data_IF_221355102640
#
_entry.id   IF_221355102640
#
_cell.length_a   1.000
_cell.length_b   1.000
_cell.length_c   1.000
_cell.angle_alpha   90.00
_cell.angle_beta   90.00
_cell.angle_gamma   90.00
#
_symmetry.space_group_name_H-M   'P 1'
#
loop_
_entity.id
_entity.type
_entity.pdbx_description
1 polymer ?
#
# COMPACT_ATOMS: atom_id res chain seq x y z
N UNK A 1 1.48 15.09 3.45
CA UNK A 1 0.59 14.89 4.58
C UNK A 1 1.46 12.75 5.32
N UNK A 2 1.70 12.41 4.56
CA UNK A 2 2.44 11.25 5.24
C UNK A 2 3.97 11.72 5.80
N UNK A 3 4.81 12.05 4.57
CA UNK A 3 5.82 12.49 4.82
C UNK A 3 5.94 13.83 6.09
N UNK A 4 4.95 14.23 6.34
CA UNK A 4 4.83 15.38 7.21
C UNK A 4 4.63 14.93 8.79
N UNK A 5 4.00 13.89 8.55
CA UNK A 5 3.30 13.22 9.73
C UNK A 5 4.43 12.55 10.49
N UNK A 6 5.97 12.12 10.19
CA UNK A 6 6.25 11.48 11.42
C UNK A 6 6.02 9.88 11.09
N UNK A 7 4.82 9.37 10.82
CA UNK A 7 4.44 8.11 11.02
C UNK A 7 5.13 7.34 9.93
N UNK A 8 5.35 5.82 10.33
CA UNK A 8 6.04 5.00 9.42
C UNK A 8 4.89 4.11 8.87
N UNK A 9 4.69 5.10 7.91
CA UNK A 9 3.75 4.14 6.71
C UNK A 9 4.00 4.18 5.30
N UNK A 10 3.46 3.13 4.52
CA UNK A 10 3.59 2.81 3.25
C UNK A 10 2.77 3.26 2.55
N UNK A 11 2.79 3.26 1.21
CA UNK A 11 1.89 3.49 0.20
C UNK A 11 1.74 2.33 -0.35
N UNK A 12 0.44 1.64 0.05
CA UNK A 12 0.50 0.15 -0.63
C UNK A 12 0.06 0.51 -2.14
N UNK A 13 -1.04 1.15 -2.52
CA UNK A 13 -1.35 1.00 -3.54
C UNK A 13 -1.63 2.63 -4.19
N UNK A 14 -0.84 2.68 -5.28
CA UNK A 14 -1.06 4.10 -5.71
C UNK A 14 -2.57 4.31 -7.14
N UNK A 15 -3.76 3.75 -7.08
CA UNK A 15 -4.84 2.97 -7.69
C UNK A 15 -5.10 4.43 -8.44
N UNK A 16 -5.58 5.47 -8.26
CA UNK A 16 -5.95 6.77 -9.01
C UNK A 16 -5.04 8.20 -8.43
N UNK A 17 -5.17 8.98 -9.23
CA UNK A 17 -4.85 10.29 -8.50
C UNK A 17 -5.71 11.14 -7.25
N UNK A 18 -6.79 10.00 -7.00
CA UNK A 18 -7.70 10.68 -5.67
C UNK A 18 -8.29 9.05 -4.83
N UNK A 19 -7.48 7.97 -5.05
CA UNK A 19 -7.98 7.36 -4.53
C UNK A 19 -6.13 6.23 -4.24
N UNK A 20 -5.95 6.03 -2.74
CA UNK A 20 -4.77 5.33 -2.53
C UNK A 20 -5.09 4.58 -1.24
N UNK A 21 -4.17 3.37 -0.95
CA UNK A 21 -4.17 2.27 0.24
C UNK A 21 -2.78 2.89 0.52
N UNK A 22 -3.00 2.93 2.17
CA UNK A 22 -2.25 2.87 3.04
C UNK A 22 -1.82 2.06 4.19
N UNK A 23 -0.38 1.33 4.14
CA UNK A 23 -0.46 0.69 4.82
C UNK A 23 0.56 0.76 5.84
N UNK A 24 0.64 -0.02 7.16
CA UNK A 24 1.16 0.09 8.23
C UNK A 24 1.30 -0.38 9.69
N UNK A 25 1.30 -0.52 10.20
CA UNK A 25 0.97 -1.22 11.89
C UNK A 25 -0.48 -0.34 12.05
N UNK A 26 -1.26 -1.39 12.80
CA UNK A 26 -2.37 -0.48 13.28
C UNK A 26 -2.42 0.06 13.73
N UNK A 27 -1.19 0.34 15.10
CA UNK A 27 -1.32 2.03 15.46
C UNK A 27 -0.67 3.15 15.31
N UNK A 28 0.28 2.85 14.20
CA UNK A 28 0.52 3.59 13.32
C UNK A 28 -1.00 4.17 12.26
N UNK A 29 -1.66 3.39 11.49
CA UNK A 29 -2.99 3.76 10.83
C UNK A 29 -3.74 4.51 11.46
N UNK A 30 -4.18 3.90 12.86
CA UNK A 30 -4.95 4.53 13.90
C UNK A 30 -4.65 6.13 14.18
N UNK A 31 -3.38 6.50 14.33
CA UNK A 31 -2.55 7.38 14.48
C UNK A 31 -2.76 8.78 13.25
N UNK A 32 -2.47 7.73 12.16
CA UNK A 32 -2.76 8.74 10.77
C UNK A 32 -4.32 8.83 10.48
N UNK A 33 -5.53 8.15 10.87
CA UNK A 33 -6.36 8.04 10.57
C UNK A 33 -7.31 9.71 11.35
N UNK A 34 -6.58 9.44 12.40
CA UNK A 34 -7.23 10.67 13.51
C UNK A 34 -6.66 11.88 12.72
N UNK A 35 -4.91 12.23 11.71
CA UNK A 35 -5.07 13.27 11.33
C UNK A 35 -6.08 13.33 9.99
N UNK A 36 -5.51 12.35 9.13
CA UNK A 36 -6.77 12.53 8.33
C UNK A 36 -8.28 12.98 8.27
N UNK A 37 -8.81 13.00 9.46
CA UNK A 37 -10.38 13.64 10.29
C UNK A 37 -9.95 14.63 10.56
N UNK A 38 -8.84 15.15 11.01
CA UNK A 38 -8.70 16.35 11.49
C UNK A 38 -8.69 17.19 9.97
N UNK A 39 -7.77 16.84 9.14
CA UNK A 39 -7.70 17.38 8.03
C UNK A 39 -8.77 17.29 7.39
N UNK A 40 -10.21 16.78 7.28
CA UNK A 40 -11.38 16.96 6.43
C UNK A 40 -11.94 15.58 5.67
N UNK A 41 -10.88 14.73 5.58
CA UNK A 41 -10.98 13.45 5.24
C UNK A 41 -11.95 12.27 5.72
N UNK A 42 -12.05 10.84 5.35
CA UNK A 42 -13.25 9.95 5.28
C UNK A 42 -12.29 8.69 5.16
N UNK A 43 -11.28 8.72 5.94
CA UNK A 43 -10.51 7.38 5.72
C UNK A 43 -11.64 5.77 5.59
N UNK A 44 -11.20 4.57 5.10
CA UNK A 44 -11.97 3.68 5.07
C UNK A 44 -11.03 2.67 5.43
N UNK A 45 -11.25 1.68 6.60
CA UNK A 45 -10.36 0.50 6.84
C UNK A 45 -10.93 -0.54 5.90
N UNK A 46 -9.93 -1.11 5.37
CA UNK A 46 -10.32 -2.83 4.57
C UNK A 46 -10.36 -3.66 5.49
N UNK A 47 -11.37 -4.65 4.95
CA UNK A 47 -11.49 -5.92 5.84
C UNK A 47 -10.37 -7.30 5.71
N UNK A 48 -9.23 -7.03 5.72
CA UNK A 48 -7.73 -7.59 5.73
C UNK A 48 -6.96 -7.75 6.58
N UNK A 49 -5.96 -8.91 6.82
CA UNK A 49 -5.19 -9.08 7.66
C UNK A 49 -4.00 -9.24 7.55
N UNK A 50 -3.46 -8.07 6.15
CA UNK A 50 -2.02 -8.28 5.84
C UNK A 50 -1.61 -6.66 5.26
N UNK A 51 -0.56 -6.12 5.84
CA UNK A 51 0.02 -4.95 5.29
C UNK A 51 0.40 -5.14 3.75
N UNK A 52 -0.25 -5.64 3.22
CA UNK A 52 0.04 -5.98 1.81
C UNK A 52 0.79 -4.97 0.97
N UNK A 53 2.05 -5.04 0.35
CA UNK A 53 2.98 -4.20 -0.56
C UNK A 53 4.09 -3.21 1.02
N UNK A 54 3.54 -3.26 1.92
CA UNK A 54 4.74 -2.51 2.67
C UNK A 54 5.91 -3.26 3.32
N UNK A 55 6.64 -2.68 3.61
CA UNK A 55 8.02 -2.86 4.36
C UNK A 55 7.55 -3.84 5.77
N UNK A 56 6.58 -3.80 6.07
CA UNK A 56 6.02 -5.24 7.32
C UNK A 56 6.09 -6.86 6.61
N UNK A 57 6.25 -6.86 5.30
CA UNK A 57 6.02 -7.98 4.40
C UNK A 57 7.27 -8.24 4.17
N UNK A 58 8.46 -8.10 4.26
CA UNK A 58 9.85 -8.01 4.23
C UNK A 58 10.31 -9.56 4.31
N UNK A 59 9.90 -9.92 5.58
CA UNK A 59 10.18 -11.46 5.91
C UNK A 59 9.66 -12.53 5.41
N UNK A 60 8.72 -12.57 4.29
CA UNK A 60 7.49 -13.03 3.73
C UNK A 60 8.58 -13.48 2.18
N UNK A 61 9.47 -12.36 1.82
CA UNK A 61 9.94 -12.55 0.56
C UNK A 61 10.81 -13.54 0.46
N UNK A 62 11.50 -13.89 1.01
CA UNK A 62 12.79 -14.84 0.47
C UNK A 62 11.41 -16.61 0.46
N UNK A 63 10.80 -16.74 1.50
CA UNK A 63 10.24 -17.87 1.12
C UNK A 63 9.43 -17.61 0.10
N UNK A 64 8.69 -16.88 -0.64
CA UNK A 64 7.61 -16.73 -1.50
C UNK A 64 8.76 -16.91 -3.12
N UNK A 65 10.27 -16.17 -2.53
CA UNK A 65 11.20 -16.50 -4.42
C UNK A 65 11.13 -17.99 -3.81
N UNK A 66 11.43 -18.74 -3.02
CA UNK A 66 12.01 -20.17 -3.04
C UNK A 66 10.95 -21.00 -3.38
N UNK A 67 9.69 -20.81 -2.69
CA UNK A 67 8.68 -21.77 -3.55
C UNK A 67 8.61 -21.10 -4.68
N UNK A 68 8.30 -20.29 -5.42
CA UNK A 68 7.91 -19.25 -6.75
C UNK A 68 9.62 -20.43 -7.67
N UNK A 69 10.48 -20.57 -7.16
CA UNK A 69 11.84 -20.97 -8.15
C UNK A 69 11.53 -22.43 -8.33
N UNK A 70 10.70 -23.51 -7.40
CA UNK A 70 10.49 -24.66 -7.85
C UNK A 70 9.41 -24.93 -9.12
N UNK A 71 9.05 -23.85 -9.49
CA UNK A 71 7.62 -23.78 -10.45
C UNK A 71 8.64 -23.70 -11.39
N UNK A 72 8.02 -24.30 -12.73
CA UNK A 72 7.95 -24.12 -14.41
C UNK A 72 7.14 -23.33 -14.95
N UNK A 73 7.81 -22.00 -14.48
CA UNK A 73 7.38 -20.52 -15.19
C UNK A 73 8.08 -19.89 -16.50
N UNK A 74 7.15 -20.54 -17.60
CA UNK A 74 7.30 -20.27 -18.93
C UNK A 74 7.18 -18.62 -19.55
N UNK A 75 8.07 -17.87 -20.28
CA UNK A 75 7.75 -16.50 -20.45
C UNK A 75 6.17 -16.49 -21.06
N UNK A 76 5.96 -15.12 -20.79
CA UNK A 76 4.49 -15.01 -21.35
C UNK A 76 4.31 -14.74 -22.76
N UNK A 77 3.50 -15.16 -23.38
CA UNK A 77 2.93 -15.09 -25.05
C UNK A 77 2.57 -13.72 -24.93
N UNK A 78 1.91 -12.91 -24.16
CA UNK A 78 1.99 -11.62 -24.55
C UNK A 78 2.65 -10.45 -23.22
N UNK A 79 2.25 -8.99 -23.57
CA UNK A 79 2.79 -8.17 -23.09
C UNK A 79 2.43 -8.22 -21.23
N UNK A 80 3.43 -8.20 -20.80
CA UNK A 80 3.01 -8.15 -19.26
C UNK A 80 4.12 -6.80 -18.98
N UNK A 81 2.88 -5.77 -18.06
CA UNK A 81 3.24 -4.89 -17.26
C UNK A 81 3.41 -5.06 -15.35
N UNK A 82 4.79 -4.99 -14.93
CA UNK A 82 4.97 -5.00 -13.77
C UNK A 82 5.15 -3.97 -12.73
N UNK A 83 3.94 -4.34 -11.79
CA UNK A 83 3.89 -2.54 -10.40
C UNK A 83 4.86 -2.26 -10.17
N UNK A 84 5.76 -3.03 -9.84
CA UNK A 84 7.00 -2.48 -9.49
C UNK A 84 7.94 -1.81 -10.37
N UNK A 85 8.22 -2.17 -11.47
CA UNK A 85 9.00 -1.72 -12.67
C UNK A 85 7.51 -0.87 -14.16
N UNK A 86 6.25 -0.24 -13.25
CA UNK A 86 5.59 0.29 -14.52
C UNK A 86 6.10 1.66 -14.33
N UNK A 87 6.62 2.52 -15.22
CA UNK A 87 7.19 3.31 -15.59
C UNK A 87 5.70 4.66 -15.32
N UNK A 88 6.07 4.86 -13.90
CA UNK A 88 5.17 6.00 -13.25
C UNK A 88 5.08 7.32 -14.47
N UNK A 89 4.02 7.58 -15.04
CA UNK A 89 3.24 8.62 -16.01
C UNK A 89 4.33 10.22 -15.51
N UNK A 90 5.14 11.05 -16.03
CA UNK A 90 5.60 11.57 -14.47
C UNK A 90 4.51 12.49 -14.66
N UNK A 91 4.12 12.42 -12.85
CA UNK A 91 3.48 13.21 -12.53
C UNK A 91 3.89 13.77 -10.95
N UNK A 92 4.64 14.76 -11.37
CA UNK A 92 4.73 15.43 -9.49
C UNK A 92 3.47 15.23 -8.35
N UNK A 93 3.74 14.60 -7.74
CA UNK A 93 2.31 14.18 -6.99
C UNK A 93 2.06 15.12 -6.02
N UNK A 94 1.30 16.51 -6.59
CA UNK A 94 0.65 17.28 -5.60
C UNK A 94 -0.95 16.43 -5.49
N UNK A 95 -0.62 15.73 -4.15
CA UNK A 95 -1.59 15.34 -4.08
C UNK A 95 -2.65 15.91 -2.44
N UNK A 96 -3.52 16.72 -2.52
CA UNK A 96 -4.37 17.34 -1.44
C UNK A 96 -5.96 17.74 -2.15
N UNK A 97 -6.66 16.83 -3.19
CA UNK A 97 -8.05 17.33 -3.02
C UNK A 97 -8.66 15.60 -2.72
N UNK A 98 -9.70 15.49 -1.49
CA UNK A 98 -10.52 14.20 -1.11
C UNK A 98 -9.82 12.99 -1.76
N UNK A 99 -8.95 12.40 -1.56
CA UNK A 99 -8.42 10.80 -1.65
C UNK A 99 -9.02 9.98 -1.12
N UNK A 100 -9.66 9.25 -1.58
CA UNK A 100 -10.08 7.76 -0.55
C UNK A 100 -8.94 7.42 -0.26
N UNK A 101 -8.67 7.17 1.45
CA UNK A 101 -7.55 6.61 1.34
C UNK A 101 -8.07 5.33 2.36
N UNK A 102 -7.53 4.47 1.83
CA UNK A 102 -7.97 3.25 2.64
C UNK A 102 -6.80 2.85 3.20
N UNK A 103 -7.09 2.03 4.82
CA UNK A 103 -6.11 1.68 5.47
C UNK A 103 -6.00 0.27 5.54
N UNK A 104 -4.41 -0.65 5.39
CA UNK A 104 -4.64 -1.74 5.72
C UNK A 104 -3.60 -2.20 6.89
N UNK A 105 -3.95 -2.93 7.29
CA UNK A 105 -3.27 -3.28 8.87
C UNK A 105 -2.82 -4.32 8.62
N UNK A 106 -1.66 -4.70 9.55
CA UNK A 106 -1.38 -6.09 10.38
C UNK A 106 -1.88 -6.30 11.18
N UNK A 107 -2.26 -7.39 11.23
CA UNK A 107 -3.54 -8.24 12.45
C UNK A 107 -4.43 -9.10 12.74
N UNK A 108 -4.88 -9.89 13.41
CA UNK A 108 -6.39 -10.63 12.87
C UNK A 108 -7.64 -9.59 12.75
N UNK A 109 -8.14 -10.53 11.92
CA UNK A 109 -9.78 -10.03 11.25
C UNK A 109 -10.54 -9.69 12.83
N UNK A 110 -11.23 -8.36 13.01
CA UNK A 110 -12.19 -8.04 13.69
C UNK A 110 -13.20 -9.39 13.87
#
# INVERSE_FOLDING_TARGET
>A
MITESGIALDISCDNTPRQQVIGGTQAALNEFATLLMAAGYEPVKLGVSGAWHTRLMEDGVQAMRDYLAGLDIASPEHQVSDERNSKKRGRSVNYQRKSLITLNSYGEMD
#
